data_IF_833360843411
#
_entry.id   IF_833360843411
#
_cell.length_a   1.000
_cell.length_b   1.000
_cell.length_c   1.000
_cell.angle_alpha   90.00
_cell.angle_beta   90.00
_cell.angle_gamma   90.00
#
_symmetry.space_group_name_H-M   'P 1'
#
loop_
_entity.id
_entity.type
_entity.pdbx_description
1 polymer ?
#
# COMPACT_ATOMS: atom_id res chain seq x y z
N UNK A 1 -21.68 -31.06 13.84
CA UNK A 1 -22.12 -32.04 12.87
C UNK A 1 -22.83 -31.81 12.68
N UNK A 2 -22.84 -31.75 10.98
CA UNK A 2 -23.95 -31.26 10.52
C UNK A 2 -25.75 -31.67 10.81
N UNK A 3 -26.38 -30.68 11.65
CA UNK A 3 -28.00 -30.87 12.06
C UNK A 3 -28.43 -31.12 10.74
N UNK A 4 -29.64 -31.98 11.34
CA UNK A 4 -30.59 -32.47 10.10
C UNK A 4 -31.85 -30.99 9.46
N UNK A 5 -30.85 -29.97 9.39
CA UNK A 5 -31.51 -28.63 8.64
C UNK A 5 -30.96 -28.09 7.39
N UNK A 6 -29.39 -28.58 7.27
CA UNK A 6 -28.86 -28.32 5.84
C UNK A 6 -29.54 -29.64 4.57
N UNK A 7 -29.40 -29.02 3.89
CA UNK A 7 -29.58 -29.59 2.56
C UNK A 7 -28.69 -31.21 1.87
N UNK A 8 -27.28 -30.90 2.50
CA UNK A 8 -26.16 -31.19 2.35
C UNK A 8 -26.26 -32.72 3.45
N UNK A 9 -26.72 -32.58 4.46
CA UNK A 9 -27.24 -33.72 5.22
C UNK A 9 -28.25 -34.58 5.12
N UNK A 10 -28.98 -33.66 4.65
CA UNK A 10 -30.29 -34.54 3.89
C UNK A 10 -30.49 -35.38 3.08
N UNK A 11 -29.43 -34.98 1.99
CA UNK A 11 -28.85 -35.69 0.59
C UNK A 11 -27.84 -36.87 1.37
N UNK A 12 -26.86 -36.50 1.75
CA UNK A 12 -26.10 -37.59 2.66
C UNK A 12 -26.67 -38.69 3.26
N UNK A 13 -27.66 -38.10 3.80
CA UNK A 13 -28.60 -39.50 4.62
C UNK A 13 -29.49 -40.51 3.56
N UNK A 14 -30.11 -39.66 2.33
CA UNK A 14 -30.72 -40.65 1.35
C UNK A 14 -30.46 -41.04 0.75
N UNK A 15 -29.01 -40.62 -0.01
CA UNK A 15 -28.25 -41.09 -1.07
C UNK A 15 -26.91 -41.66 -0.41
N UNK A 16 -26.45 -41.64 0.33
CA UNK A 16 -25.48 -41.80 1.41
C UNK A 16 -24.03 -41.25 1.18
N UNK A 17 -24.30 -40.26 -0.33
CA UNK A 17 -23.09 -39.22 -0.26
C UNK A 17 -23.83 -37.99 -0.61
N UNK A 18 -22.93 -37.01 -0.72
CA UNK A 18 -23.19 -35.73 -1.24
C UNK A 18 -21.85 -35.06 -1.47
N UNK A 19 -22.25 -34.26 -2.91
CA UNK A 19 -21.28 -33.21 -3.65
C UNK A 19 -21.71 -31.97 -3.35
N UNK A 20 -20.59 -31.42 -2.74
CA UNK A 20 -20.22 -29.91 -2.14
C UNK A 20 -19.29 -29.50 -3.28
N UNK A 21 -20.08 -28.57 -4.40
CA UNK A 21 -19.30 -27.65 -4.85
C UNK A 21 -18.58 -26.54 -3.96
N UNK A 22 -17.24 -26.22 -4.56
CA UNK A 22 -16.31 -25.70 -4.06
C UNK A 22 -15.39 -24.39 -5.44
N UNK A 23 -16.35 -24.41 -5.77
CA UNK A 23 -16.07 -22.98 -7.27
C UNK A 23 -15.24 -22.15 -7.32
N UNK A 24 -15.07 -21.61 -5.85
CA UNK A 24 -14.21 -20.27 -5.39
C UNK A 24 -12.92 -20.92 -4.71
N UNK A 25 -12.54 -22.18 -4.26
CA UNK A 25 -11.17 -22.77 -3.97
C UNK A 25 -10.42 -23.51 -5.19
N UNK A 26 -9.17 -23.25 -4.94
CA UNK A 26 -8.10 -23.44 -5.55
C UNK A 26 -7.83 -24.61 -5.29
N UNK A 27 -8.40 -25.90 -6.57
CA UNK A 27 -8.06 -27.20 -6.10
C UNK A 27 -6.60 -27.95 -5.14
N UNK A 28 -5.66 -27.25 -6.19
CA UNK A 28 -4.15 -27.77 -5.77
C UNK A 28 -3.68 -27.20 -4.28
N UNK A 29 -4.08 -25.84 -4.13
CA UNK A 29 -3.94 -25.51 -2.54
C UNK A 29 -4.71 -26.10 -1.75
N UNK A 30 -6.39 -26.29 -1.83
CA UNK A 30 -6.58 -27.56 -1.32
C UNK A 30 -6.17 -28.42 -0.98
N UNK A 31 -5.90 -30.07 -2.00
CA UNK A 31 -5.25 -30.60 -1.75
C UNK A 31 -4.29 -30.76 -1.02
N UNK A 32 -3.02 -29.58 -0.91
CA UNK A 32 -2.32 -29.85 -0.09
C UNK A 32 -2.63 -29.60 1.16
N UNK A 33 -3.55 -28.19 1.54
CA UNK A 33 -4.44 -28.25 2.86
C UNK A 33 -5.04 -29.14 3.29
N UNK A 34 -5.86 -30.36 2.69
CA UNK A 34 -6.40 -31.72 3.21
C UNK A 34 -5.30 -32.77 3.39
N UNK A 35 -4.05 -32.83 2.68
CA UNK A 35 -3.02 -33.59 2.79
C UNK A 35 -2.17 -33.17 4.65
N UNK A 36 -2.46 -32.24 4.30
CA UNK A 36 -1.58 -31.84 5.99
C UNK A 36 -2.98 -32.06 6.93
N UNK A 37 -4.02 -31.97 6.91
CA UNK A 37 -4.81 -32.12 7.69
C UNK A 37 -5.56 -33.80 8.23
N UNK A 38 -5.24 -34.62 6.92
CA UNK A 38 -4.92 -35.61 7.19
C UNK A 38 -4.02 -36.84 7.51
N UNK A 39 -3.03 -35.51 8.07
CA UNK A 39 -1.56 -36.27 7.73
C UNK A 39 -0.45 -37.12 7.23
N UNK A 40 -1.17 -36.81 5.98
CA UNK A 40 -0.43 -37.10 4.49
C UNK A 40 0.80 -36.46 4.26
N UNK A 41 1.76 -36.06 5.65
CA UNK A 41 2.86 -35.13 5.03
C UNK A 41 4.00 -35.67 4.33
N UNK A 42 4.04 -36.44 3.61
CA UNK A 42 4.74 -36.86 2.59
C UNK A 42 4.67 -36.54 1.21
N UNK A 43 2.87 -35.75 1.26
CA UNK A 43 2.09 -35.92 -0.06
C UNK A 43 2.32 -34.54 -0.18
N UNK A 44 3.03 -33.58 1.10
CA UNK A 44 2.55 -31.99 0.76
C UNK A 44 4.11 -31.60 0.64
N UNK A 45 4.30 -30.91 -0.34
CA UNK A 45 5.30 -29.79 -0.97
C UNK A 45 6.36 -28.97 0.03
N UNK A 46 7.64 -29.80 -0.34
CA UNK A 46 8.62 -28.70 0.57
C UNK A 46 9.09 -27.44 -0.15
N UNK A 47 8.40 -27.39 -1.47
CA UNK A 47 8.33 -25.79 -1.82
C UNK A 47 7.44 -25.13 -2.54
N UNK A 48 6.78 -24.24 -2.33
CA UNK A 48 5.91 -23.70 -3.03
C UNK A 48 5.78 -22.36 -3.46
N UNK A 49 5.56 -21.78 -4.73
CA UNK A 49 5.82 -20.59 -5.41
C UNK A 49 4.27 -19.74 -4.38
N UNK A 50 5.25 -18.54 -5.26
CA UNK A 50 4.16 -17.34 -4.29
C UNK A 50 2.53 -17.40 -4.62
N UNK A 51 2.35 -18.14 -5.96
CA UNK A 51 1.17 -18.02 -6.43
C UNK A 51 -0.27 -19.27 -5.58
N UNK A 52 0.79 -20.15 -5.55
CA UNK A 52 -0.08 -21.30 -4.14
C UNK A 52 0.51 -20.63 -3.01
N UNK A 53 1.60 -20.15 -2.44
CA UNK A 53 1.51 -19.90 -1.03
C UNK A 53 0.28 -18.91 -1.11
N UNK A 54 -0.26 -18.14 -1.94
CA UNK A 54 -1.24 -17.18 -2.19
C UNK A 54 -2.82 -17.36 -1.69
N UNK A 55 -2.98 -18.69 -2.85
CA UNK A 55 -3.96 -19.19 -2.81
C UNK A 55 -4.17 -20.22 -1.35
N UNK A 56 -3.22 -21.05 -1.06
CA UNK A 56 -3.18 -21.03 0.89
C UNK A 56 -3.49 -20.27 1.42
N UNK A 57 -2.77 -18.73 1.57
CA UNK A 57 -3.29 -18.01 2.25
C UNK A 57 -4.85 -17.93 2.18
N UNK A 58 -5.03 -17.56 1.06
CA UNK A 58 -6.61 -17.28 0.90
C UNK A 58 -7.89 -18.35 1.65
N UNK A 59 -6.81 -20.09 1.23
CA UNK A 59 -7.86 -20.77 1.69
C UNK A 59 -7.92 -20.99 3.56
N UNK A 60 -6.48 -20.63 4.10
CA UNK A 60 -6.33 -20.63 5.95
C UNK A 60 -7.23 -19.66 5.94
N UNK A 61 -7.45 -18.43 5.76
CA UNK A 61 -8.57 -17.20 6.37
C UNK A 61 -9.49 -17.86 6.20
N UNK A 62 -9.90 -18.46 4.61
CA UNK A 62 -11.36 -18.71 4.40
C UNK A 62 -12.03 -20.00 5.39
N UNK A 63 -11.16 -20.70 5.95
CA UNK A 63 -11.66 -21.76 6.77
C UNK A 63 -11.30 -21.65 8.14
N UNK A 64 -10.11 -20.76 8.25
CA UNK A 64 -10.12 -19.93 9.73
C UNK A 64 -8.69 -21.89 10.08
N UNK A 65 -7.99 -21.77 9.12
CA UNK A 65 -7.22 -23.42 9.46
C UNK A 65 -5.16 -22.34 9.55
N UNK A 66 -5.58 -21.34 10.05
CA UNK A 66 -4.13 -20.51 10.93
C UNK A 66 -3.00 -21.81 11.56
N UNK A 67 -3.64 -22.57 12.69
CA UNK A 67 -2.85 -23.21 13.60
C UNK A 67 -2.81 -24.46 12.68
N UNK A 68 -3.31 -24.80 12.05
CA UNK A 68 -3.39 -26.17 11.23
C UNK A 68 -1.88 -26.32 10.23
N UNK A 69 -1.92 -25.15 9.70
CA UNK A 69 -1.28 -24.49 8.71
C UNK A 69 0.01 -24.00 9.15
N UNK A 70 -0.14 -23.50 9.96
CA UNK A 70 1.19 -22.69 10.35
C UNK A 70 2.81 -23.30 10.73
N UNK A 71 3.14 -24.55 10.92
CA UNK A 71 4.66 -24.88 10.60
C UNK A 71 4.79 -25.04 9.00
N UNK A 72 3.91 -25.15 8.24
CA UNK A 72 4.33 -25.25 7.00
C UNK A 72 4.09 -24.20 6.18
N UNK A 73 3.41 -22.66 6.42
CA UNK A 73 3.40 -21.38 6.24
C UNK A 73 4.77 -21.08 6.52
N UNK A 74 5.14 -21.33 7.73
CA UNK A 74 6.68 -20.93 8.60
C UNK A 74 7.66 -21.22 7.75
N UNK A 75 7.39 -22.24 7.11
CA UNK A 75 8.68 -23.15 6.13
C UNK A 75 8.69 -22.31 4.62
N UNK A 76 7.19 -22.62 4.28
CA UNK A 76 7.45 -22.28 3.03
C UNK A 76 7.63 -20.69 2.73
N UNK A 77 7.19 -19.50 3.97
CA UNK A 77 7.35 -18.21 4.09
C UNK A 77 9.24 -17.91 3.42
N UNK A 78 9.81 -18.55 4.94
CA UNK A 78 11.10 -18.80 4.80
C UNK A 78 11.88 -18.87 3.52
N UNK A 79 11.45 -19.51 2.36
CA UNK A 79 12.13 -20.07 1.38
C UNK A 79 11.33 -18.94 0.31
N UNK A 80 10.81 -18.04 0.47
CA UNK A 80 10.75 -17.02 -0.46
C UNK A 80 10.60 -15.82 -0.06
N UNK A 81 10.72 -15.37 1.29
CA UNK A 81 11.17 -13.96 1.80
C UNK A 81 12.02 -13.41 1.41
N UNK A 82 13.11 -14.09 0.73
CA UNK A 82 14.22 -13.43 -0.18
C UNK A 82 13.73 -12.56 -1.34
N UNK A 83 12.49 -13.20 -2.21
CA UNK A 83 11.95 -12.96 -3.21
C UNK A 83 11.25 -11.81 -3.02
N UNK A 84 10.65 -11.25 -1.68
CA UNK A 84 10.04 -10.15 -1.65
C UNK A 84 10.49 -8.95 -2.37
N UNK A 85 9.16 -8.15 -3.14
CA UNK A 85 10.04 -7.04 -3.97
C UNK A 85 10.96 -6.14 -2.78
N UNK A 86 11.77 -5.27 -3.60
CA UNK A 86 12.30 -4.13 -3.14
C UNK A 86 11.70 -2.80 -3.74
N UNK A 87 10.63 -3.04 -4.78
CA UNK A 87 10.47 -2.48 -5.38
C UNK A 87 8.46 -2.30 -6.02
N UNK A 88 7.84 -1.41 -6.47
CA UNK A 88 6.54 -1.56 -6.58
C UNK A 88 6.47 -2.81 -7.37
N UNK A 89 5.71 -3.90 -7.64
CA UNK A 89 5.55 -4.84 -8.62
C UNK A 89 4.17 -5.27 -8.42
N UNK A 90 3.57 -5.97 -9.87
CA UNK A 90 2.40 -6.80 -9.65
C UNK A 90 2.53 -8.08 -8.33
N UNK A 91 3.40 -8.35 -7.79
CA UNK A 91 3.38 -9.40 -6.88
C UNK A 91 3.20 -8.98 -5.34
N UNK A 92 3.06 -7.58 -5.17
CA UNK A 92 2.71 -6.55 -4.12
C UNK A 92 1.24 -6.93 -3.47
N UNK A 93 0.33 -7.50 -4.14
CA UNK A 93 -0.77 -7.65 -3.44
C UNK A 93 -0.92 -9.32 -2.85
N UNK A 94 -0.11 -9.84 -3.11
CA UNK A 94 -0.12 -11.56 -3.00
C UNK A 94 0.75 -11.48 -1.85
N UNK A 95 2.14 -10.42 -1.46
CA UNK A 95 2.41 -10.52 -0.75
C UNK A 95 2.45 -9.39 0.47
N UNK A 96 1.39 -8.72 0.44
CA UNK A 96 0.27 -8.14 1.76
C UNK A 96 -0.48 -9.51 1.98
N UNK A 97 -1.30 -10.26 1.81
CA UNK A 97 -1.99 -11.52 1.97
C UNK A 97 -1.32 -12.07 2.68
N UNK A 98 -0.25 -12.42 2.09
CA UNK A 98 1.29 -13.90 2.93
C UNK A 98 1.14 -13.23 3.68
N UNK A 99 1.47 -11.77 3.93
CA UNK A 99 2.62 -11.34 5.24
C UNK A 99 0.81 -11.07 6.16
N UNK A 100 0.02 -10.77 5.97
CA UNK A 100 -1.17 -10.48 6.86
C UNK A 100 -1.66 -11.78 7.16
N UNK A 101 -2.41 -12.77 6.43
CA UNK A 101 -2.73 -14.11 7.32
C UNK A 101 -1.51 -14.97 7.99
N UNK A 102 -0.72 -14.98 7.47
CA UNK A 102 0.39 -15.61 8.44
C UNK A 102 1.46 -14.89 9.27
N UNK A 103 0.88 -13.79 9.46
CA UNK A 103 1.08 -13.04 10.61
C UNK A 103 2.68 -12.82 10.63
N UNK A 104 3.12 -11.92 9.66
CA UNK A 104 4.19 -11.43 9.15
C UNK A 104 4.70 -9.94 9.57
N UNK A 105 4.74 -9.29 10.75
CA UNK A 105 4.57 -8.23 10.83
C UNK A 105 5.63 -6.93 10.13
N UNK A 106 7.22 -7.21 10.03
CA UNK A 106 7.71 -6.18 9.85
C UNK A 106 8.13 -6.65 7.99
N UNK A 107 7.58 -7.86 7.69
CA UNK A 107 7.37 -8.06 6.09
C UNK A 107 6.36 -7.34 5.48
N UNK A 108 5.30 -7.15 6.17
CA UNK A 108 3.78 -6.56 6.09
C UNK A 108 3.94 -5.16 5.75
N UNK A 109 4.64 -4.86 6.98
CA UNK A 109 5.19 -3.10 7.23
C UNK A 109 6.20 -3.11 6.13
N UNK A 110 7.28 -3.78 5.94
CA UNK A 110 8.24 -3.51 4.26
C UNK A 110 7.21 -3.47 3.10
N UNK A 111 6.22 -4.31 2.69
CA UNK A 111 5.48 -4.12 1.58
C UNK A 111 4.62 -3.21 1.62
N UNK A 112 3.95 -3.13 2.46
CA UNK A 112 3.01 -1.31 2.56
C UNK A 112 3.73 -0.51 2.51
N UNK A 113 4.64 -0.47 2.87
CA UNK A 113 5.66 0.85 2.64
C UNK A 113 5.59 1.27 1.08
N UNK A 114 5.99 0.54 0.39
CA UNK A 114 5.77 -0.13 -0.87
C UNK A 114 4.95 0.75 -1.60
N UNK A 115 3.77 0.27 -1.01
CA UNK A 115 2.03 0.66 -1.23
C UNK A 115 2.58 2.15 -0.93
N UNK A 116 2.56 2.32 0.00
CA UNK A 116 2.33 3.88 0.24
C UNK A 116 3.29 4.95 -0.50
N UNK A 117 4.46 4.63 -0.76
CA UNK A 117 5.75 5.33 -1.23
C UNK A 117 5.71 5.47 -2.98
N UNK A 118 5.55 4.17 -3.75
CA UNK A 118 5.35 4.05 -4.97
C UNK A 118 4.09 4.11 -5.55
N UNK A 119 3.39 3.60 -4.88
CA UNK A 119 1.35 3.05 -5.45
C UNK A 119 1.45 4.53 -5.96
N UNK A 120 0.94 4.33 -7.52
CA UNK A 120 0.10 5.10 -8.37
C UNK A 120 -1.16 5.38 -8.81
N UNK A 121 -2.37 4.55 -7.65
CA UNK A 121 -3.64 4.77 -7.44
C UNK A 121 -4.10 3.50 -6.06
N UNK A 122 -5.53 3.47 -6.39
CA UNK A 122 -6.31 2.64 -6.04
C UNK A 122 -5.46 1.28 -6.16
N UNK A 123 -4.75 0.32 -5.01
CA UNK A 123 -4.78 -1.13 -5.02
C UNK A 123 -6.06 -1.53 -4.69
N UNK A 124 -6.00 -2.64 -6.44
CA UNK A 124 -7.02 -3.52 -5.89
C UNK A 124 -6.74 -4.78 -5.48
N UNK A 125 -7.35 -5.81 -4.26
CA UNK A 125 -6.82 -6.50 -4.08
C UNK A 125 -8.01 -7.49 -4.09
N UNK A 126 -8.33 -7.61 -5.12
CA UNK A 126 -9.70 -8.55 -5.45
C UNK A 126 -9.52 -10.10 -4.88
N UNK A 127 -10.53 -10.63 -4.13
CA UNK A 127 -10.70 -11.74 -3.51
C UNK A 127 -9.74 -11.96 -2.45
N UNK A 128 -8.47 -11.50 -2.50
CA UNK A 128 -7.48 -11.67 -1.27
C UNK A 128 -7.92 -11.38 -0.08
N UNK A 129 -7.57 -11.92 0.89
CA UNK A 129 -8.10 -11.79 2.69
C UNK A 129 -7.12 -11.07 2.94
N UNK A 130 -7.30 -9.46 2.53
CA UNK A 130 -6.59 -8.53 3.18
C UNK A 130 -7.57 -7.12 2.98
N UNK A 131 -7.46 -6.71 4.30
CA UNK A 131 -8.34 -5.66 4.95
C UNK A 131 -8.32 -4.71 4.06
N UNK A 132 -9.58 -4.09 4.24
CA UNK A 132 -9.92 -2.67 3.22
C UNK A 132 -9.27 -1.92 3.34
N UNK A 133 -8.74 -1.26 4.57
CA UNK A 133 -7.69 -0.17 5.17
C UNK A 133 -6.36 0.06 4.37
N UNK A 134 -5.81 -1.65 3.94
CA UNK A 134 -4.55 -1.40 3.33
C UNK A 134 -5.24 -0.91 1.25
N UNK A 135 -6.31 -1.50 1.14
CA UNK A 135 -6.62 -1.15 -0.37
C UNK A 135 -7.29 0.59 -0.28
N UNK A 136 -7.02 1.11 0.72
CA UNK A 136 -7.62 2.55 0.34
C UNK A 136 -9.32 2.17 -0.28
N UNK A 137 -10.19 2.03 0.81
CA UNK A 137 -11.43 2.20 1.00
C UNK A 137 -11.72 1.93 -0.48
N UNK A 138 -13.32 0.53 -1.22
CA UNK A 138 -14.13 0.80 -1.41
C UNK A 138 -15.27 -0.20 -1.12
N UNK A 139 -16.03 0.74 0.14
CA UNK A 139 -17.01 0.09 0.99
C UNK A 139 -17.82 1.18 1.15
N UNK A 140 -19.49 1.39 1.01
CA UNK A 140 -19.98 2.47 0.65
C UNK A 140 -20.81 3.12 1.45
N UNK A 141 -20.33 2.19 3.14
CA UNK A 141 -20.90 2.47 4.27
C UNK A 141 -20.30 2.21 5.45
N UNK A 142 -18.94 3.45 5.67
CA UNK A 142 -18.83 3.97 7.14
C UNK A 142 -17.08 4.72 6.36
N UNK A 143 -17.41 5.63 6.69
CA UNK A 143 -16.03 7.04 7.04
C UNK A 143 -15.00 6.66 6.16
N UNK A 144 -15.84 7.31 4.46
CA UNK A 144 -14.48 8.06 3.49
C UNK A 144 -13.06 8.48 4.23
N UNK A 145 -12.21 7.89 4.89
CA UNK A 145 -11.15 8.11 5.44
C UNK A 145 -10.03 7.78 4.39
N UNK A 146 -9.39 9.06 3.67
CA UNK A 146 -8.68 9.01 2.50
C UNK A 146 -7.20 7.74 2.91
N UNK A 147 -6.93 7.26 2.21
CA UNK A 147 -5.16 6.48 2.75
C UNK A 147 -4.20 7.65 3.21
N UNK A 148 -3.31 6.75 4.16
CA UNK A 148 -2.15 7.47 4.71
C UNK A 148 -1.41 7.48 2.92
N UNK A 149 -1.39 6.91 2.07
CA UNK A 149 -1.16 8.05 0.41
C UNK A 149 -1.87 9.13 -0.28
N UNK A 150 -2.76 8.92 -0.12
CA UNK A 150 -3.84 10.08 -0.35
C UNK A 150 -3.52 11.12 0.46
N UNK A 151 -3.31 11.41 1.75
CA UNK A 151 -3.62 12.44 2.70
C UNK A 151 -2.07 12.55 3.03
N UNK A 152 -0.90 11.64 2.73
CA UNK A 152 0.16 12.79 2.51
C UNK A 152 0.69 13.30 1.03
N UNK A 153 0.12 12.91 -0.24
CA UNK A 153 0.02 13.23 -1.68
C UNK A 153 -1.13 14.65 -1.82
N UNK A 154 -2.24 14.89 -0.95
CA UNK A 154 -2.85 16.17 -0.75
C UNK A 154 -2.29 16.85 -0.05
N UNK A 155 -1.62 16.35 0.95
CA UNK A 155 -0.64 17.63 1.85
C UNK A 155 0.34 18.46 1.39
N UNK A 156 1.09 17.19 0.50
CA UNK A 156 2.47 18.08 -0.85
C UNK A 156 1.40 18.78 -1.74
N UNK A 157 0.32 18.42 -2.48
CA UNK A 157 -0.05 19.45 -3.21
C UNK A 157 -0.38 20.79 -2.82
N UNK A 158 -1.62 20.53 -1.57
CA UNK A 158 -1.56 21.71 -0.85
C UNK A 158 -0.61 22.92 -0.30
N UNK A 159 0.16 21.84 -0.33
CA UNK A 159 1.39 23.16 0.28
C UNK A 159 2.25 23.52 -1.51
N UNK A 160 2.20 22.75 -1.72
CA UNK A 160 2.95 23.69 -2.94
C UNK A 160 2.63 24.31 -3.88
N UNK A 161 1.00 24.15 -4.26
CA UNK A 161 -0.05 25.40 -4.27
C UNK A 161 -0.17 26.41 -3.56
N UNK A 162 -0.64 26.50 -2.34
CA UNK A 162 -0.12 27.31 -1.34
C UNK A 162 1.14 28.59 -1.40
N UNK A 163 2.40 27.64 -1.69
CA UNK A 163 3.60 28.29 -1.81
C UNK A 163 3.57 28.82 -3.45
N UNK A 164 2.56 28.57 -4.29
CA UNK A 164 2.63 29.60 -5.78
C UNK A 164 1.76 30.61 -5.64
N UNK A 165 0.49 30.30 -5.01
CA UNK A 165 -0.60 31.19 -5.06
C UNK A 165 0.74 32.72 -3.80
N UNK A 166 1.30 32.27 -2.81
CA UNK A 166 1.69 33.39 -1.65
C UNK A 166 3.13 34.18 -2.52
N UNK A 167 3.74 33.37 -3.57
CA UNK A 167 4.84 33.91 -4.20
C UNK A 167 3.85 34.80 -5.70
N UNK A 168 2.81 34.92 -5.40
CA UNK A 168 2.21 35.67 -6.91
C UNK A 168 1.26 36.63 -5.96
N UNK A 169 0.82 36.51 -4.74
CA UNK A 169 -0.09 37.59 -4.65
C UNK A 169 0.99 38.60 -3.39
N UNK A 170 2.56 38.17 -2.82
CA UNK A 170 3.39 38.41 -1.86
C UNK A 170 4.41 38.36 -2.45
N UNK A 171 5.42 40.05 -2.43
CA UNK A 171 6.92 40.10 -2.51
C UNK A 171 7.47 39.19 -1.03
N UNK A 172 8.05 38.20 -1.69
CA UNK A 172 9.33 37.45 -0.83
C UNK A 172 10.58 38.19 -0.21
N UNK A 173 11.22 38.57 -1.84
CA UNK A 173 12.25 38.81 -2.18
C UNK A 173 13.00 40.34 -3.10
N UNK A 174 12.36 39.89 -4.14
CA UNK A 174 12.21 40.80 -5.86
C UNK A 174 12.05 40.31 -6.26
N UNK A 175 10.79 41.06 -7.63
CA UNK A 175 10.01 41.02 -8.38
C UNK A 175 10.63 39.92 -9.02
N UNK A 176 11.68 39.89 -10.05
CA UNK A 176 12.57 39.24 -10.50
C UNK A 176 13.14 37.87 -9.78
N UNK A 177 13.32 37.58 -8.40
CA UNK A 177 13.01 36.22 -7.66
C UNK A 177 11.76 35.95 -7.75
N UNK A 178 10.96 36.11 -7.25
CA UNK A 178 9.76 35.62 -7.48
C UNK A 178 8.87 35.46 -8.26
N UNK A 179 9.17 35.98 -9.19
CA UNK A 179 9.04 35.81 -11.05
C UNK A 179 9.63 34.19 -11.56
N UNK A 180 10.74 34.19 -11.14
CA UNK A 180 11.72 33.04 -11.07
C UNK A 180 11.06 31.84 -10.40
N UNK A 181 10.46 31.69 -9.35
CA UNK A 181 9.90 31.10 -8.29
C UNK A 181 8.80 30.53 -8.95
N UNK A 182 7.91 31.51 -9.66
CA UNK A 182 6.72 31.43 -9.71
C UNK A 182 6.70 30.22 -10.76
N UNK A 183 7.97 30.47 -11.98
CA UNK A 183 8.16 30.36 -12.99
C UNK A 183 8.57 28.43 -12.86
N UNK A 184 9.21 28.54 -12.04
CA UNK A 184 10.14 27.07 -11.27
C UNK A 184 8.92 26.04 -11.09
N UNK A 185 8.33 26.50 -10.07
CA UNK A 185 6.98 26.18 -9.38
C UNK A 185 6.17 25.55 -10.32
N UNK A 186 5.71 26.47 -11.11
CA UNK A 186 4.73 26.23 -12.28
C UNK A 186 5.06 25.27 -13.31
N UNK A 187 6.51 24.98 -13.66
CA UNK A 187 7.15 24.23 -14.39
C UNK A 187 7.12 22.78 -13.90
N UNK A 188 7.49 22.48 -12.33
CA UNK A 188 7.23 21.14 -11.96
C UNK A 188 5.75 21.00 -11.62
N UNK A 189 4.63 22.32 -11.00
CA UNK A 189 3.77 21.22 -10.84
C UNK A 189 2.86 20.64 -12.34
N UNK A 190 2.91 21.24 -13.55
CA UNK A 190 2.79 21.21 -15.04
C UNK A 190 3.64 19.87 -15.07
N UNK A 191 5.12 19.33 -14.82
CA UNK A 191 5.44 18.02 -15.23
C UNK A 191 4.99 17.09 -14.10
N UNK A 192 4.12 17.56 -12.86
CA UNK A 192 3.55 16.61 -12.33
C UNK A 192 1.94 16.32 -12.77
N UNK A 193 1.47 17.07 -13.34
CA UNK A 193 0.08 17.14 -14.16
C UNK A 193 -0.81 17.69 -13.22
N UNK A 194 -0.27 18.62 -12.30
CA UNK A 194 -0.99 19.33 -11.14
C UNK A 194 -1.76 20.28 -11.34
N UNK A 195 -0.96 20.87 -12.50
CA UNK A 195 -1.43 22.09 -13.62
C UNK A 195 -1.68 22.03 -14.71
N UNK A 196 -3.21 22.48 -15.32
CA UNK A 196 -3.77 23.35 -14.63
C UNK A 196 -5.12 22.80 -14.14
N UNK A 197 -5.40 21.25 -14.11
CA UNK A 197 -6.53 20.86 -13.45
C UNK A 197 -6.75 20.61 -11.80
N UNK A 198 -5.27 20.17 -11.21
CA UNK A 198 -5.67 20.28 -9.71
C UNK A 198 -6.56 18.68 -9.55
N UNK A 199 -5.81 17.69 -9.65
CA UNK A 199 -6.38 16.37 -9.58
C UNK A 199 -6.59 16.04 -8.15
N UNK A 200 -7.48 15.20 -8.23
CA UNK A 200 -8.87 14.92 -7.25
C UNK A 200 -7.91 13.73 -6.43
N UNK A 201 -8.75 13.27 -5.51
CA UNK A 201 -8.43 11.96 -4.95
C UNK A 201 -8.97 10.59 -6.02
N UNK A 202 -7.95 9.58 -6.30
CA UNK A 202 -7.55 8.90 -5.56
C UNK A 202 -5.88 9.40 -5.68
N UNK A 203 -5.71 10.33 -6.75
CA UNK A 203 -4.36 11.06 -7.12
C UNK A 203 -3.84 10.14 -7.93
N UNK A 204 -4.45 9.13 -8.95
CA UNK A 204 -3.77 8.68 -10.22
C UNK A 204 -3.08 9.09 -11.07
N UNK A 205 -1.64 8.35 -10.87
CA UNK A 205 -0.38 8.89 -11.73
C UNK A 205 0.69 9.14 -10.76
N UNK A 206 -0.02 10.04 -9.60
CA UNK A 206 0.85 10.24 -8.75
C UNK A 206 1.75 9.37 -7.52
N UNK A 207 2.71 9.58 -7.11
CA UNK A 207 3.22 8.90 -6.48
C UNK A 207 4.25 9.13 -5.16
N UNK A 208 4.46 9.35 -3.94
CA UNK A 208 5.48 10.40 -2.65
C UNK A 208 6.36 9.81 -3.36
N UNK A 209 7.03 8.49 -3.95
CA UNK A 209 8.65 9.19 -4.30
C UNK A 209 8.76 9.74 -5.47
N UNK A 210 8.01 9.92 -6.43
CA UNK A 210 8.20 11.06 -7.63
C UNK A 210 8.48 12.76 -6.55
N UNK A 211 7.29 12.66 -6.24
CA UNK A 211 7.76 13.82 -4.99
C UNK A 211 8.90 14.19 -4.55
N UNK A 212 9.14 13.62 -3.32
CA UNK A 212 10.51 13.33 -3.08
C UNK A 212 11.65 13.59 -3.55
N UNK A 213 11.79 12.67 -5.50
CA UNK A 213 12.61 12.52 -6.02
C UNK A 213 13.34 13.63 -6.34
N UNK A 214 12.30 14.65 -6.99
CA UNK A 214 12.04 15.80 -8.00
C UNK A 214 12.11 16.89 -7.07
N UNK A 215 11.89 17.10 -5.76
CA UNK A 215 11.59 18.07 -4.74
C UNK A 215 13.12 17.74 -3.45
N UNK A 216 13.77 16.41 -4.14
CA UNK A 216 15.01 16.27 -3.05
C UNK A 216 16.11 17.75 -2.91
N UNK A 217 16.28 18.16 -1.78
CA UNK A 217 17.25 19.28 -1.98
C UNK A 217 16.42 20.49 -2.52
N UNK A 218 14.82 20.69 -1.85
CA UNK A 218 14.11 21.63 -1.84
C UNK A 218 13.90 22.36 -3.38
N UNK A 219 13.44 23.40 -3.22
CA UNK A 219 13.93 25.03 -4.28
C UNK A 219 14.89 25.46 -4.12
N UNK A 220 16.17 25.42 -4.61
CA UNK A 220 17.04 26.64 -4.52
C UNK A 220 17.07 27.27 -6.17
N UNK A 221 17.64 28.62 -6.20
CA UNK A 221 17.93 28.91 -7.24
C UNK A 221 19.36 29.19 -7.69
N UNK A 222 20.01 28.11 -8.50
CA UNK A 222 21.32 28.05 -8.87
C UNK A 222 21.92 29.40 -9.10
N UNK A 223 21.24 30.32 -10.01
CA UNK A 223 21.50 31.44 -10.77
C UNK A 223 21.51 32.67 -9.59
N UNK A 224 21.28 32.85 -8.72
CA UNK A 224 20.92 33.86 -7.63
C UNK A 224 22.24 33.96 -6.82
N UNK A 225 23.17 32.59 -7.14
CA UNK A 225 24.63 32.32 -6.46
C UNK A 225 25.50 32.73 -7.51
N UNK A 226 25.27 32.86 -8.76
CA UNK A 226 26.18 33.11 -9.95
C UNK A 226 26.23 34.68 -10.61
N UNK A 227 25.08 35.05 -10.50
CA UNK A 227 25.00 36.68 -11.11
C UNK A 227 25.22 37.61 -10.89
N UNK A 228 25.52 37.64 -8.99
CA UNK A 228 25.53 38.71 -8.07
C UNK A 228 27.23 38.90 -7.92
N UNK A 229 27.72 40.16 -8.18
CA UNK A 229 28.81 40.82 -8.16
C UNK A 229 28.98 41.47 -6.80
N UNK A 230 27.78 41.66 -6.46
CA UNK A 230 27.36 41.86 -4.56
C UNK A 230 26.61 40.40 -4.16
N UNK A 231 27.76 39.99 -2.82
CA UNK A 231 27.12 39.32 -1.93
C UNK A 231 26.07 39.35 -1.35
N UNK A 232 24.84 39.02 -2.34
CA UNK A 232 23.23 39.23 -1.50
C UNK A 232 22.75 37.70 -1.60
N UNK A 233 22.70 37.72 0.12
CA UNK A 233 22.82 36.37 0.67
C UNK A 233 20.69 35.95 0.51
N UNK A 234 20.76 35.13 -0.96
CA UNK A 234 19.30 34.70 -1.34
C UNK A 234 19.09 33.51 -0.74
N UNK A 235 19.16 33.16 0.59
CA UNK A 235 18.87 32.09 1.15
C UNK A 235 17.69 32.23 1.27
N UNK A 236 16.84 33.12 1.49
CA UNK A 236 15.51 33.75 2.00
C UNK A 236 14.58 33.15 0.51
N UNK A 237 15.54 33.18 -0.41
CA UNK A 237 14.45 32.83 -1.38
C UNK A 237 14.41 31.14 -1.60
N UNK A 238 14.45 30.65 -0.64
CA UNK A 238 14.55 29.22 -0.76
C UNK A 238 12.89 28.91 -0.02
N UNK A 239 12.58 27.50 -0.62
CA UNK A 239 11.30 27.16 0.19
C UNK A 239 12.04 26.12 0.84
N UNK A 240 12.98 26.21 2.40
CA UNK A 240 12.92 25.11 2.89
C UNK A 240 11.65 24.48 3.77
N UNK A 241 10.38 24.47 4.31
CA UNK A 241 9.66 24.12 4.59
C UNK A 241 9.25 22.55 3.28
N UNK A 242 9.28 22.95 2.74
CA UNK A 242 9.52 21.83 1.27
C UNK A 242 10.13 20.08 1.93
N UNK A 243 11.33 20.57 2.35
CA UNK A 243 11.86 19.45 2.78
C UNK A 243 11.48 18.81 3.77
N UNK A 244 10.84 20.02 5.13
CA UNK A 244 10.32 19.29 6.26
C UNK A 244 9.15 18.78 6.23
N UNK A 245 8.31 19.23 4.89
CA UNK A 245 7.01 18.64 4.42
C UNK A 245 6.91 17.46 3.98
N UNK A 246 8.18 17.14 3.34
CA UNK A 246 8.36 15.71 2.59
C UNK A 246 9.20 14.80 3.62
N UNK A 247 9.83 15.57 4.48
CA UNK A 247 9.99 14.74 5.52
C UNK A 247 8.88 14.42 6.41
N UNK A 248 7.92 14.92 7.11
CA UNK A 248 7.02 14.59 7.51
C UNK A 248 5.73 13.67 6.74
N UNK A 249 5.58 14.21 5.30
CA UNK A 249 4.78 12.85 4.68
C UNK A 249 5.88 11.48 3.97
N UNK A 250 6.99 11.38 4.56
CA UNK A 250 7.40 10.50 4.03
C UNK A 250 7.35 9.20 6.02
N UNK A 251 7.20 10.04 6.59
CA UNK A 251 6.98 9.25 8.34
C UNK A 251 5.63 8.50 8.13
N UNK A 252 4.73 10.01 7.32
CA UNK A 252 3.34 9.03 7.20
C UNK A 252 3.16 7.87 6.11
N UNK A 253 4.22 7.76 5.42
CA UNK A 253 4.28 6.53 4.79
C UNK A 253 5.54 4.97 4.90
N UNK A 254 5.82 5.33 6.22
CA UNK A 254 6.84 4.28 6.84
C UNK A 254 6.25 2.29 6.89
N UNK A 255 5.21 2.31 6.17
CA UNK A 255 4.71 1.31 6.22
C UNK A 255 3.56 1.05 7.36
N UNK A 256 2.04 0.20 7.52
CA UNK A 256 1.70 0.31 8.09
C UNK A 256 1.96 -1.17 9.17
N UNK A 257 1.52 -0.70 10.66
CA UNK A 257 1.74 -1.96 11.63
C UNK A 257 0.70 -2.86 11.89
N UNK A 258 0.94 -4.12 11.46
CA UNK A 258 -0.13 -4.87 11.82
C UNK A 258 -1.08 -4.65 13.10
N UNK A 259 -0.48 -4.40 14.19
CA UNK A 259 -0.67 -4.46 15.48
C UNK A 259 -1.72 -3.27 15.62
N UNK A 260 -2.18 -2.52 15.17
CA UNK A 260 -3.08 -1.05 14.93
C UNK A 260 -4.50 -1.70 14.58
N UNK A 261 -4.11 -2.78 13.68
CA UNK A 261 -5.44 -2.81 13.09
C UNK A 261 -5.50 -4.52 13.63
N UNK A 262 -4.93 -5.83 13.87
CA UNK A 262 -5.57 -6.89 14.31
C UNK A 262 -6.44 -6.48 15.81
N UNK A 263 -5.70 -5.67 16.89
CA UNK A 263 -6.34 -5.30 17.92
C UNK A 263 -7.55 -4.63 17.73
N UNK A 264 -7.90 -3.49 17.00
CA UNK A 264 -9.28 -3.06 16.46
C UNK A 264 -10.53 -4.47 15.76
N UNK A 265 -10.23 -5.49 15.08
CA UNK A 265 -10.75 -6.26 14.67
C UNK A 265 -11.25 -7.34 16.24
N UNK A 266 -10.05 -7.48 16.85
CA UNK A 266 -11.01 -8.24 18.27
C UNK A 266 -11.55 -7.56 19.08
N UNK A 267 -12.00 -6.49 19.35
CA UNK A 267 -12.57 -5.16 19.86
C UNK A 267 -14.25 -5.54 19.31
N UNK A 268 -14.11 -5.95 18.24
CA UNK A 268 -15.47 -5.42 17.37
C UNK A 268 -16.49 -7.09 17.29
N UNK A 269 -15.94 -8.34 18.00
CA UNK A 269 -16.52 -9.38 18.11
C UNK A 269 -16.70 -9.33 19.92
#
# INVERSE_FOLDING_TARGET
MLEHRFGESQTLRTVGSVEIPLPDDDPDAFLIILNIIHGHLRQVPLQVDLQTLTQLAILVDKYELHERIEVFAGFWFGNLISTIPNCYTDDIPSWTCVCWVFNKPEEFKRVTRLILRHGRGTLTFNELPVPSFVAGEQLPLMHNRPSRREEAIRRIISSLIGHLDDYLENEHCSFECDALMVGALTKRLRAFNILPHRPKSPYTGLSLQDFTHRFRHGMYFPAAQRTSTFFYSHSKCAIPSIDRMLAECEQLSDGLDMADYKTALTLAL
#
